data_IF_830818616785
#
_entry.id   IF_830818616785
#
_cell.length_a   1.000
_cell.length_b   1.000
_cell.length_c   1.000
_cell.angle_alpha   90.00
_cell.angle_beta   90.00
_cell.angle_gamma   90.00
#
_symmetry.space_group_name_H-M   'P 1'
#
loop_
_entity.id
_entity.type
_entity.pdbx_description
1 polymer ?
#
# COMPACT_ATOMS: atom_id res chain seq x y z
N UNK A 1 -8.65 -0.14 -11.53
CA UNK A 1 -8.16 1.01 -10.29
C UNK A 1 -8.73 0.34 -9.49
N UNK A 2 -9.79 0.19 -8.67
CA UNK A 2 -10.01 -0.40 -7.52
C UNK A 2 -9.18 -1.40 -7.48
N UNK A 3 -9.60 -2.82 -7.86
CA UNK A 3 -8.99 -3.59 -7.03
C UNK A 3 -7.36 -3.43 -7.42
N UNK A 4 -6.45 -2.76 -7.69
CA UNK A 4 -5.57 -2.49 -7.16
C UNK A 4 -5.16 -1.54 -6.37
N UNK A 5 -5.59 -0.57 -6.38
CA UNK A 5 -5.91 0.00 -4.77
C UNK A 5 -6.02 -0.53 -3.34
N UNK A 6 -7.47 -2.37 -3.75
CA UNK A 6 -7.03 -2.45 -2.62
C UNK A 6 -6.15 -3.66 -2.60
N UNK A 7 -6.03 -4.53 -3.23
CA UNK A 7 -4.73 -4.77 -2.99
C UNK A 7 -3.24 -4.23 -2.31
N UNK A 8 -3.14 -3.23 -2.62
CA UNK A 8 -2.24 -2.18 -2.05
C UNK A 8 -2.19 -1.75 -0.38
N UNK A 9 -3.89 -1.86 -0.27
CA UNK A 9 -4.25 -1.32 0.80
C UNK A 9 -3.87 -2.67 1.76
N UNK A 10 -4.15 -4.00 1.27
CA UNK A 10 -3.45 -5.31 1.87
C UNK A 10 -2.07 -5.22 2.24
N UNK A 11 -1.69 -4.66 1.05
CA UNK A 11 0.16 -4.98 1.77
C UNK A 11 0.54 -3.80 2.73
N UNK A 12 0.06 -2.46 2.79
CA UNK A 12 -0.01 -1.75 3.73
C UNK A 12 -0.66 -2.12 5.18
N UNK A 13 -1.67 -2.87 5.24
CA UNK A 13 -1.99 -3.83 6.51
C UNK A 13 -1.09 -4.57 7.38
N UNK A 14 -0.67 -5.47 6.41
CA UNK A 14 0.53 -6.64 6.28
C UNK A 14 1.89 -5.73 6.74
N UNK A 15 2.94 -4.22 5.99
CA UNK A 15 3.72 -4.02 6.50
C UNK A 15 3.15 -3.57 8.03
N UNK A 16 2.33 -2.73 8.18
CA UNK A 16 2.37 -2.25 9.82
C UNK A 16 1.75 -3.25 10.51
N UNK A 17 1.30 -4.40 10.62
CA UNK A 17 1.27 -5.85 11.51
C UNK A 17 2.64 -6.18 11.55
N UNK A 18 3.48 -6.40 10.41
CA UNK A 18 5.24 -6.91 10.58
C UNK A 18 5.91 -5.73 11.36
N UNK A 19 5.81 -4.68 10.96
CA UNK A 19 6.46 -3.80 11.74
C UNK A 19 6.55 -3.88 13.43
N UNK A 20 4.97 -3.59 13.77
CA UNK A 20 4.23 -4.44 15.06
C UNK A 20 5.45 -5.29 16.08
N UNK A 21 5.67 -6.61 14.88
CA UNK A 21 6.14 -8.27 15.17
C UNK A 21 7.24 -8.10 15.10
N UNK A 22 7.97 -7.02 14.56
CA UNK A 22 9.60 -6.73 14.10
C UNK A 22 9.90 -7.33 12.94
N UNK A 23 9.12 -8.22 12.34
CA UNK A 23 9.62 -8.36 11.00
C UNK A 23 9.47 -7.37 10.08
N UNK A 24 10.52 -7.11 9.59
CA UNK A 24 11.02 -6.17 8.56
C UNK A 24 11.03 -6.33 7.16
N UNK A 25 10.98 -7.37 6.63
CA UNK A 25 11.81 -7.56 5.40
C UNK A 25 10.63 -8.15 4.13
N UNK A 26 9.08 -7.71 4.85
CA UNK A 26 7.92 -9.12 3.78
C UNK A 26 7.56 -7.80 2.75
N UNK A 27 7.33 -6.57 3.58
CA UNK A 27 6.23 -6.00 2.89
C UNK A 27 7.39 -4.38 2.64
N UNK A 28 6.33 -3.70 1.77
CA UNK A 28 7.01 -1.81 1.14
C UNK A 28 6.53 -1.09 1.91
N UNK A 29 7.30 -0.44 2.45
CA UNK A 29 6.54 0.91 3.27
C UNK A 29 5.78 1.91 2.35
N UNK A 30 4.85 2.91 2.89
CA UNK A 30 4.22 4.09 2.44
C UNK A 30 4.96 4.30 1.29
N UNK A 31 4.59 4.92 -0.26
CA UNK A 31 5.74 5.67 -0.79
C UNK A 31 5.12 7.09 -1.06
N UNK A 32 3.84 7.44 -0.37
CA UNK A 32 3.53 8.81 -0.10
C UNK A 32 3.43 9.50 0.87
N UNK A 33 4.08 10.78 1.53
CA UNK A 33 3.55 11.16 2.81
C UNK A 33 2.10 11.79 2.57
N UNK A 34 1.64 11.03 3.80
CA UNK A 34 0.30 11.48 3.89
C UNK A 34 -0.01 11.47 5.59
N UNK A 35 -0.98 12.13 5.76
CA UNK A 35 -1.44 12.62 6.96
C UNK A 35 -2.75 11.69 7.85
N UNK A 36 -3.10 10.58 6.71
CA UNK A 36 -4.15 9.77 6.83
C UNK A 36 -3.55 8.76 7.49
N UNK A 37 -4.12 7.82 8.72
CA UNK A 37 -4.00 6.80 8.97
C UNK A 37 -4.64 5.39 8.15
N UNK A 38 -5.69 5.50 7.25
CA UNK A 38 -6.59 4.55 6.59
C UNK A 38 -5.48 4.04 5.27
N UNK A 39 -5.40 3.22 5.48
CA UNK A 39 -4.53 2.47 3.96
C UNK A 39 -5.09 2.43 2.75
N UNK A 40 -6.62 2.73 2.63
CA UNK A 40 -6.82 2.43 1.13
C UNK A 40 -6.84 3.98 0.87
N UNK A 41 -7.06 5.10 1.60
CA UNK A 41 -6.35 6.41 1.19
C UNK A 41 -5.35 6.66 1.13
N UNK A 42 -4.03 5.71 1.38
CA UNK A 42 -2.73 5.71 0.96
C UNK A 42 -2.52 5.15 -0.23
N UNK A 43 -2.88 4.18 -0.16
CA UNK A 43 -3.06 3.16 -1.52
C UNK A 43 -3.78 4.19 -2.65
N UNK A 44 -4.72 4.83 -2.98
CA UNK A 44 -5.25 5.56 -3.69
C UNK A 44 -4.30 6.63 -4.40
N UNK A 45 -3.84 7.42 -3.16
CA UNK A 45 -2.69 8.67 -3.14
C UNK A 45 -1.46 8.35 -4.07
N UNK A 46 -0.91 7.23 -3.60
CA UNK A 46 0.04 6.41 -3.85
C UNK A 46 -0.56 6.13 -5.58
N UNK A 47 -1.49 6.20 -5.98
CA UNK A 47 -1.91 5.06 -7.11
C UNK A 47 -1.90 6.58 -8.00
N UNK A 48 -2.70 7.29 -7.80
CA UNK A 48 -2.79 8.84 -8.32
C UNK A 48 -1.31 9.57 -8.64
N UNK A 49 -0.80 9.33 -7.57
CA UNK A 49 1.04 9.79 -7.44
C UNK A 49 1.63 9.32 -8.51
N UNK A 50 1.46 7.78 -9.11
CA UNK A 50 2.17 7.26 -10.26
C UNK A 50 3.14 6.42 -9.82
N UNK A 51 3.09 6.09 -8.53
CA UNK A 51 3.95 5.61 -7.94
C UNK A 51 4.02 4.16 -7.82
N UNK A 52 2.54 3.54 -8.21
CA UNK A 52 2.14 1.66 -8.36
C UNK A 52 1.93 1.29 -9.37
N UNK A 53 2.96 0.85 -10.45
CA UNK A 53 3.18 -0.23 -11.75
C UNK A 53 1.62 -1.28 -11.25
N UNK A 54 1.04 -1.49 -11.77
CA UNK A 54 0.35 -2.96 -12.36
C UNK A 54 0.28 -3.11 -13.86
N UNK A 55 -0.09 -4.58 -13.34
CA UNK A 55 -0.25 -5.41 -14.84
C UNK A 55 -1.63 -6.23 -14.54
N UNK A 56 -2.48 -5.71 -15.59
CA UNK A 56 -4.04 -6.98 -15.62
C UNK A 56 -3.31 -8.35 -16.82
N UNK A 57 -3.15 -9.25 -15.82
CA UNK A 57 -3.17 -11.00 -16.55
C UNK A 57 -4.48 -11.22 -17.14
N UNK A 58 -5.05 -11.14 -18.16
CA UNK A 58 -6.15 -11.39 -18.65
C UNK A 58 -6.59 -12.78 -18.94
#
# INVERSE_FOLDING_TARGET
>A
AVLVAAKRARQLNSYYRALGEGSYEEFTPPMVDTPSGNYLTIALEEFASGKIDYHYRA
#
